data_IF_508845546756
#
_entry.id   IF_508845546756
#
_cell.length_a   1.000
_cell.length_b   1.000
_cell.length_c   1.000
_cell.angle_alpha   90.00
_cell.angle_beta   90.00
_cell.angle_gamma   90.00
#
_symmetry.space_group_name_H-M   'P 1'
#
loop_
_entity.id
_entity.type
_entity.pdbx_description
1 polymer ?
#
# COMPACT_ATOMS: atom_id res chain seq x y z
N UNK A 1 -25.27 32.51 13.84
CA UNK A 1 -24.38 32.16 12.80
C UNK A 1 -23.33 31.97 13.06
N UNK A 2 -22.32 31.31 12.15
CA UNK A 2 -20.59 30.72 12.62
C UNK A 2 -20.50 31.77 12.06
N UNK A 3 -18.81 32.35 12.98
CA UNK A 3 -18.05 33.35 12.33
C UNK A 3 -17.39 32.97 11.63
N UNK A 4 -16.79 33.81 10.30
CA UNK A 4 -16.06 33.64 9.34
C UNK A 4 -14.95 32.19 9.38
N UNK A 5 -13.93 32.96 10.43
CA UNK A 5 -13.10 32.70 10.77
C UNK A 5 -13.37 31.09 11.18
N UNK A 6 -14.52 30.35 11.90
CA UNK A 6 -14.88 29.37 12.13
C UNK A 6 -15.58 28.55 11.02
N UNK A 7 -15.69 28.93 10.06
CA UNK A 7 -16.16 28.76 8.44
C UNK A 7 -14.82 28.09 7.78
N UNK A 8 -13.88 28.97 7.83
CA UNK A 8 -12.54 29.12 7.04
C UNK A 8 -11.85 28.19 7.62
N UNK A 9 -11.72 27.89 9.38
CA UNK A 9 -10.99 26.58 10.28
C UNK A 9 -11.48 25.30 9.82
N UNK A 10 -12.96 24.95 9.44
CA UNK A 10 -13.60 23.92 8.95
C UNK A 10 -13.20 23.77 7.45
N UNK A 11 -13.06 24.90 6.68
CA UNK A 11 -12.71 24.33 5.13
C UNK A 11 -11.53 24.48 5.29
N UNK A 12 -10.02 24.26 5.56
CA UNK A 12 -9.10 24.23 5.74
C UNK A 12 -8.72 22.42 6.38
N UNK A 13 -9.68 22.38 7.45
CA UNK A 13 -9.22 20.99 7.91
C UNK A 13 -10.42 19.62 7.06
N UNK A 14 -11.12 20.24 5.96
CA UNK A 14 -11.41 19.74 4.83
C UNK A 14 -10.71 19.33 3.86
N UNK A 15 -9.85 20.73 3.32
CA UNK A 15 -9.07 20.35 2.47
C UNK A 15 -7.69 19.63 2.87
N UNK A 16 -7.24 19.35 4.23
CA UNK A 16 -6.06 18.66 4.70
C UNK A 16 -6.37 16.83 4.51
N UNK A 17 -7.95 16.84 4.74
CA UNK A 17 -8.04 15.19 4.45
C UNK A 17 -8.00 14.84 3.13
N UNK A 18 -7.58 15.51 2.05
CA UNK A 18 -7.86 14.60 1.22
C UNK A 18 -6.30 14.10 0.61
N UNK A 19 -5.51 14.86 0.83
CA UNK A 19 -3.95 14.69 0.56
C UNK A 19 -3.08 13.43 1.60
N UNK A 20 -4.27 11.86 1.74
CA UNK A 20 -3.24 10.45 2.02
C UNK A 20 -2.61 10.79 1.23
N UNK A 21 -0.98 10.69 1.08
CA UNK A 21 0.09 10.75 0.30
C UNK A 21 -0.41 9.57 -0.45
N UNK A 22 -0.87 9.42 -1.97
CA UNK A 22 -1.03 8.85 -3.06
C UNK A 22 0.35 7.38 -2.56
N UNK A 23 0.63 6.27 -2.44
CA UNK A 23 1.79 5.51 -2.27
C UNK A 23 2.32 5.72 -3.73
N UNK A 24 3.64 6.53 -4.00
CA UNK A 24 4.50 6.97 -4.86
C UNK A 24 4.88 5.73 -6.26
N UNK A 25 4.59 4.70 -5.51
CA UNK A 25 4.80 3.04 -5.88
C UNK A 25 3.17 2.69 -6.20
N UNK A 26 2.50 2.70 -7.21
CA UNK A 26 1.69 1.94 -7.36
C UNK A 26 2.10 0.41 -8.29
N UNK A 27 1.03 -0.44 -7.64
CA UNK A 27 1.79 -1.56 -8.03
C UNK A 27 0.37 -2.19 -9.01
N UNK A 28 0.46 -3.30 -9.67
CA UNK A 28 -0.01 -4.08 -10.53
C UNK A 28 -0.03 -5.32 -10.32
N UNK A 29 -1.21 -6.08 -10.91
CA UNK A 29 -0.98 -7.71 -10.98
C UNK A 29 0.12 -8.37 -11.93
N UNK A 30 0.43 -9.13 -11.19
CA UNK A 30 1.73 -9.52 -12.48
C UNK A 30 3.07 -8.82 -12.18
N UNK A 31 3.35 -7.85 -11.49
CA UNK A 31 4.16 -7.56 -11.29
C UNK A 31 5.29 -7.86 -9.83
N UNK A 32 6.84 -8.49 -10.51
CA UNK A 32 7.63 -8.92 -9.58
C UNK A 32 7.65 -7.74 -8.29
N UNK A 33 7.98 -8.68 -7.15
CA UNK A 33 8.11 -7.27 -5.71
C UNK A 33 9.20 -8.75 -4.85
N UNK A 34 9.73 -7.83 -3.94
CA UNK A 34 10.98 -8.17 -2.98
C UNK A 34 10.20 -8.01 -2.18
N UNK A 35 10.18 -8.67 -1.12
CA UNK A 35 9.81 -8.34 0.17
C UNK A 35 10.76 -7.73 1.25
N UNK A 36 10.98 -6.80 1.98
CA UNK A 36 11.99 -6.01 2.29
C UNK A 36 11.35 -6.19 4.05
N UNK A 37 10.15 -6.41 4.43
CA UNK A 37 10.10 -6.76 5.64
C UNK A 37 9.48 -8.44 6.34
N UNK A 38 9.12 -8.50 7.73
CA UNK A 38 8.54 -9.48 8.53
C UNK A 38 9.48 -10.66 7.76
N UNK A 39 8.61 -12.11 7.86
CA UNK A 39 9.37 -13.66 8.17
C UNK A 39 9.41 -13.65 6.81
N UNK A 40 9.19 -13.09 5.73
CA UNK A 40 9.44 -13.50 4.44
C UNK A 40 10.56 -12.41 3.65
N UNK A 41 11.08 -11.26 4.30
CA UNK A 41 12.67 -10.97 3.80
C UNK A 41 12.99 -11.34 3.15
N UNK A 42 13.46 -10.80 2.09
CA UNK A 42 14.64 -11.31 1.08
C UNK A 42 13.90 -12.28 0.15
N UNK A 43 12.92 -12.39 -0.15
CA UNK A 43 11.72 -13.72 -0.81
C UNK A 43 11.49 -12.57 -2.47
N UNK A 44 11.52 -13.23 -3.43
CA UNK A 44 10.85 -12.87 -4.36
C UNK A 44 9.20 -12.87 -4.67
N UNK A 45 8.16 -12.51 -4.83
CA UNK A 45 7.34 -12.76 -5.35
C UNK A 45 6.95 -12.00 -6.57
N UNK A 46 5.08 -13.02 -6.98
CA UNK A 46 4.41 -11.89 -8.00
C UNK A 46 3.30 -11.15 -7.47
N UNK A 47 3.16 -10.10 -7.33
CA UNK A 47 1.65 -9.60 -7.30
C UNK A 47 0.54 -10.09 -7.98
N UNK A 48 -0.58 -11.11 -7.17
CA UNK A 48 -1.72 -11.49 -7.49
C UNK A 48 -2.99 -10.70 -7.47
N UNK A 49 -2.98 -9.94 -6.41
CA UNK A 49 -3.66 -8.71 -6.26
C UNK A 49 -3.62 -8.09 -5.40
N UNK A 50 -4.05 -6.38 -5.67
CA UNK A 50 -3.73 -5.22 -5.30
C UNK A 50 -5.26 -4.75 -4.22
N UNK A 51 -5.45 -4.58 -3.15
CA UNK A 51 -6.17 -3.92 -2.67
C UNK A 51 -5.71 -2.38 -2.02
N UNK A 52 -6.13 -1.30 -2.56
CA UNK A 52 -5.74 -0.24 -2.09
C UNK A 52 -6.43 0.28 -0.96
N UNK A 53 -7.78 0.00 -0.83
CA UNK A 53 -9.10 0.41 0.08
C UNK A 53 -8.35 0.07 1.44
N UNK A 54 -7.80 -1.26 1.33
CA UNK A 54 -7.36 -1.80 2.77
C UNK A 54 -6.09 -1.60 2.47
N UNK A 55 -5.11 -1.15 2.03
CA UNK A 55 -3.71 -0.97 1.86
C UNK A 55 -2.98 -2.31 2.17
N UNK A 56 -3.28 -3.23 0.95
CA UNK A 56 -2.96 -4.80 1.30
C UNK A 56 -2.41 -4.98 -0.24
N UNK A 57 -1.51 -6.12 -0.16
CA UNK A 57 -1.07 -6.79 -1.60
C UNK A 57 -1.28 -8.58 -1.22
N UNK A 58 -1.91 -9.31 -1.94
CA UNK A 58 -1.96 -10.59 -1.98
C UNK A 58 -0.77 -10.62 -2.89
N UNK A 59 0.55 -11.29 -2.17
CA UNK A 59 1.87 -12.19 -3.41
C UNK A 59 1.94 -13.17 -3.00
N UNK A 60 2.37 -13.68 -4.33
CA UNK A 60 2.86 -15.05 -4.34
C UNK A 60 4.17 -15.46 -4.11
N UNK A 61 4.41 -15.89 -3.34
CA UNK A 61 6.07 -15.66 -2.67
C UNK A 61 6.19 -17.05 -3.23
N UNK A 62 8.04 -16.85 -4.04
CA UNK A 62 8.61 -18.08 -4.03
C UNK A 62 9.37 -18.77 -3.04
N UNK A 63 8.60 -19.72 -2.48
CA UNK A 63 9.49 -20.61 -1.30
C UNK A 63 9.92 -22.22 -1.80
N UNK A 64 10.84 -22.50 -1.49
CA UNK A 64 12.10 -23.74 -1.74
C UNK A 64 11.05 -24.42 -3.04
N UNK A 65 10.43 -23.62 -3.83
CA UNK A 65 10.43 -24.09 -5.47
C UNK A 65 8.94 -24.11 -5.15
N UNK A 66 8.16 -23.54 -4.18
CA UNK A 66 6.34 -23.73 -3.95
C UNK A 66 6.27 -22.21 -3.73
N UNK A 67 5.44 -22.17 -4.18
CA UNK A 67 4.16 -20.82 -4.19
C UNK A 67 3.80 -20.66 -3.68
N UNK A 68 3.71 -19.77 -2.52
CA UNK A 68 2.91 -19.92 -1.49
C UNK A 68 2.34 -18.51 -1.52
N UNK A 69 0.56 -18.07 -1.68
CA UNK A 69 0.57 -16.83 -1.11
C UNK A 69 0.06 -16.17 0.15
N UNK A 70 0.50 -14.91 0.07
CA UNK A 70 0.55 -14.42 1.38
C UNK A 70 0.35 -13.04 1.34
N UNK A 71 -0.81 -12.05 2.65
CA UNK A 71 -0.74 -10.72 2.61
C UNK A 71 0.13 -9.82 3.03
N UNK A 72 0.51 -8.97 2.08
CA UNK A 72 1.41 -7.70 2.68
C UNK A 72 1.18 -6.50 2.92
N UNK A 73 1.64 -5.56 3.51
CA UNK A 73 1.38 -4.27 3.17
C UNK A 73 2.10 -3.30 2.04
N UNK A 74 1.95 -2.71 1.73
CA UNK A 74 2.68 -1.61 0.44
C UNK A 74 4.10 -1.12 0.77
N UNK A 75 4.35 -1.27 2.27
CA UNK A 75 5.61 -0.72 3.16
C UNK A 75 6.61 -1.80 3.03
N UNK A 76 6.10 -2.71 2.82
CA UNK A 76 6.64 -4.23 3.16
C UNK A 76 7.04 -5.17 2.08
N UNK A 77 6.87 -4.86 0.77
CA UNK A 77 7.53 -5.05 -0.20
C UNK A 77 8.17 -3.67 -0.84
N UNK A 78 8.98 -3.61 -2.33
CA UNK A 78 9.61 -2.96 -3.20
C UNK A 78 9.67 -3.40 -4.56
N UNK A 79 9.57 -2.76 -5.66
CA UNK A 79 9.44 -3.69 -6.98
C UNK A 79 11.06 -3.93 -7.00
N UNK A 80 10.67 -4.72 -7.78
CA UNK A 80 12.30 -5.74 -8.24
C UNK A 80 12.69 -5.14 -9.43
#
# INVERSE_FOLDING_TARGET
PITQREADAILNRVREGVDKPRPKVLFEPGEMVRVIDGPFNDFNGVVEEVNYDKSRLRVAVLIFGRSTPVELEFHQVEKS
#
